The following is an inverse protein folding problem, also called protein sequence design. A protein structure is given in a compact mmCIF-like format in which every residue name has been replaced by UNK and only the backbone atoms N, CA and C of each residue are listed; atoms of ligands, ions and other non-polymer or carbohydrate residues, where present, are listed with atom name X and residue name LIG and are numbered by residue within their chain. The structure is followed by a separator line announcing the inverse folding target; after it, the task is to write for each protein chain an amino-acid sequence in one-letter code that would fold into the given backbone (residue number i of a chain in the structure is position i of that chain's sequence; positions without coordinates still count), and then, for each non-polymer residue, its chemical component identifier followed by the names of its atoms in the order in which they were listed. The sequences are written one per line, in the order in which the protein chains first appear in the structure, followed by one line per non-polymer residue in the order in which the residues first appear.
data_IF_114981565919
#
_entry.id   IF_114981565919
#
_cell.length_a   1.000
_cell.length_b   1.000
_cell.length_c   1.000
_cell.angle_alpha   90.00
_cell.angle_beta   90.00
_cell.angle_gamma   90.00
#
_symmetry.space_group_name_H-M   'P 1'
#
loop_
_entity.id
_entity.type
_entity.pdbx_description
1 polymer ?
#
# COMPACT_ATOMS: atom_id res chain seq x y z
N UNK A 1 17.23 15.32 -28.04
CA UNK A 1 17.09 14.13 -26.91
C UNK A 1 16.22 12.97 -26.97
N UNK A 2 16.07 11.93 -27.34
CA UNK A 2 14.92 10.84 -27.50
C UNK A 2 14.71 10.62 -26.13
N UNK A 3 13.82 11.02 -24.92
CA UNK A 3 13.63 10.22 -23.70
C UNK A 3 12.78 8.68 -23.82
N UNK A 4 13.31 8.00 -23.57
CA UNK A 4 13.70 6.38 -23.42
C UNK A 4 12.79 6.34 -21.67
N UNK A 5 11.68 5.80 -21.84
CA UNK A 5 10.57 5.79 -20.84
C UNK A 5 11.33 4.26 -20.43
N UNK A 6 11.74 3.85 -19.11
CA UNK A 6 12.10 2.41 -18.61
C UNK A 6 10.73 2.13 -18.22
N UNK A 7 10.65 0.63 -18.98
CA UNK A 7 9.09 0.24 -18.64
C UNK A 7 9.26 -0.28 -16.78
N UNK A 8 8.54 -0.44 -16.31
CA UNK A 8 8.39 -0.88 -14.74
C UNK A 8 8.02 -2.05 -14.40
N UNK A 9 8.45 -3.32 -14.00
CA UNK A 9 8.30 -4.68 -13.70
C UNK A 9 6.96 -4.71 -12.92
N UNK A 10 5.58 -5.49 -12.84
CA UNK A 10 4.04 -4.81 -12.16
C UNK A 10 4.69 -5.69 -11.12
N UNK A 11 4.99 -6.98 -11.01
CA UNK A 11 5.25 -7.69 -9.69
C UNK A 11 6.35 -7.21 -8.92
N UNK A 12 7.55 -6.24 -8.93
CA UNK A 12 8.24 -5.90 -8.20
C UNK A 12 7.63 -4.31 -7.96
N UNK A 13 6.94 -3.96 -8.50
CA UNK A 13 6.51 -2.23 -7.64
C UNK A 13 5.31 -2.77 -6.81
N UNK A 14 4.06 -3.66 -7.72
CA UNK A 14 3.50 -4.05 -6.07
C UNK A 14 3.64 -4.61 -4.94
N UNK A 15 4.85 -6.16 -5.55
CA UNK A 15 5.57 -6.33 -3.98
C UNK A 15 6.11 -5.46 -3.05
N UNK A 16 6.94 -4.60 -3.62
CA UNK A 16 7.84 -3.61 -2.72
C UNK A 16 6.13 -2.35 -2.23
N UNK A 17 5.29 -1.91 -2.87
CA UNK A 17 4.32 -1.09 -2.04
C UNK A 17 3.93 -2.01 -1.21
N UNK A 18 3.36 -3.54 -1.47
CA UNK A 18 2.39 -4.31 -0.42
C UNK A 18 3.42 -4.15 0.82
N UNK A 19 4.69 -4.90 0.92
CA UNK A 19 5.29 -5.15 2.00
C UNK A 19 5.17 -3.46 2.44
N UNK A 20 5.63 -2.22 2.21
CA UNK A 20 5.63 -1.07 2.48
C UNK A 20 4.17 -0.45 3.52
N UNK A 21 3.33 -0.77 2.86
CA UNK A 21 1.75 -0.48 3.47
C UNK A 21 1.45 -1.35 4.57
N UNK A 22 1.51 -2.89 4.19
CA UNK A 22 1.77 -4.04 4.94
C UNK A 22 1.92 -3.93 6.50
N UNK A 23 3.39 -3.34 6.19
CA UNK A 23 3.98 -3.05 7.32
C UNK A 23 4.03 -1.80 8.04
N UNK A 24 3.51 -0.43 7.67
CA UNK A 24 3.14 0.65 7.92
C UNK A 24 1.78 0.14 8.76
N UNK A 25 1.05 -0.43 8.25
CA UNK A 25 -0.34 -0.86 9.33
C UNK A 25 -0.40 -1.33 10.12
N UNK A 26 0.95 -2.27 10.28
CA UNK A 26 1.20 -3.46 11.21
C UNK A 26 1.70 -2.68 12.09
N UNK A 27 2.62 -1.38 11.77
CA UNK A 27 3.92 -0.74 12.80
C UNK A 27 2.42 0.04 13.39
N UNK A 28 1.45 0.87 12.88
CA UNK A 28 0.50 1.58 13.62
C UNK A 28 -0.16 1.24 14.24
N UNK A 29 -0.85 -0.24 14.06
CA UNK A 29 -1.77 -1.43 15.33
C UNK A 29 -0.79 -1.49 16.05
N UNK A 30 0.34 -2.08 16.01
CA UNK A 30 1.07 -2.61 17.45
C UNK A 30 1.39 -0.98 18.26
N UNK A 31 1.68 0.11 17.77
CA UNK A 31 1.40 1.35 18.17
C UNK A 31 0.68 1.65 18.90
N UNK A 32 -0.75 1.38 18.49
CA UNK A 32 -2.35 1.96 19.16
C UNK A 32 -2.07 0.53 19.89
N UNK A 33 -2.12 -0.55 19.91
CA UNK A 33 -2.27 -1.68 20.90
C UNK A 33 -1.63 -1.19 22.19
N UNK A 34 -0.16 -0.84 21.91
CA UNK A 34 1.06 -0.39 23.04
C UNK A 34 0.49 0.86 24.21
N UNK A 35 -0.67 2.02 23.48
CA UNK A 35 -0.54 3.32 24.02
C UNK A 35 -2.10 3.27 24.34
N UNK A 36 -3.03 1.58 24.49
CA UNK A 36 -4.02 1.62 25.22
C UNK A 36 -4.99 2.28 25.12
N UNK A 37 -5.80 2.93 25.69
CA UNK A 37 -7.12 3.39 25.57
C UNK A 37 -6.98 4.79 25.27
N UNK A 38 -5.49 5.82 25.61
CA UNK A 38 -5.56 6.94 25.11
C UNK A 38 -5.02 7.21 23.39
N UNK A 39 -4.63 5.99 22.92
CA UNK A 39 -4.40 6.07 21.35
C UNK A 39 -5.56 6.01 20.41
N UNK A 40 -6.69 5.42 20.87
CA UNK A 40 -7.69 4.95 20.71
C UNK A 40 -8.76 6.23 19.77
N UNK A 41 -8.92 7.08 20.12
CA UNK A 41 -9.87 8.35 19.78
C UNK A 41 -9.35 9.16 18.14
N UNK A 42 -8.30 8.52 17.49
CA UNK A 42 -8.29 9.14 16.38
C UNK A 42 -8.71 7.99 15.09
N UNK A 43 -8.20 6.88 15.25
CA UNK A 43 -8.64 6.21 14.73
C UNK A 43 -9.80 4.97 14.21
N UNK A 44 -10.62 5.03 16.27
CA UNK A 44 -11.79 4.52 16.30
C UNK A 44 -12.85 5.28 15.39
N UNK A 45 -12.86 6.72 14.83
CA UNK A 45 -13.54 7.44 14.20
C UNK A 45 -13.45 7.56 13.01
N UNK A 46 -12.00 6.94 12.03
CA UNK A 46 -11.83 6.89 11.04
C UNK A 46 -12.32 5.49 10.38
N UNK A 47 -12.38 4.88 11.66
CA UNK A 47 -13.07 2.96 11.29
C UNK A 47 -13.45 2.68 12.44
N UNK A 48 -14.91 2.92 12.39
CA UNK A 48 -16.12 1.91 13.24
C UNK A 48 -16.19 0.71 13.49
N UNK A 49 -15.31 -0.45 12.38
CA UNK A 49 -15.81 -1.29 12.85
C UNK A 49 -14.40 -2.06 13.11
N UNK A 50 -13.00 -1.56 13.12
CA UNK A 50 -11.94 -1.86 13.27
C UNK A 50 -11.46 -2.31 14.71
N UNK A 51 -11.28 -3.32 15.56
CA UNK A 51 -10.55 -3.67 17.29
C UNK A 51 -9.35 -4.07 17.00
N UNK A 52 -8.89 -2.63 17.97
CA UNK A 52 -7.51 -2.64 17.84
C UNK A 52 -6.89 -3.64 18.37
N UNK A 53 -6.16 -4.73 18.39
CA UNK A 53 -5.89 -6.17 18.79
C UNK A 53 -4.39 -6.31 18.14
N UNK A 54 -3.60 -7.11 18.97
CA UNK A 54 -2.53 -7.95 18.58
C UNK A 54 -2.87 -8.84 17.09
N UNK A 55 -3.98 -9.46 17.01
CA UNK A 55 -4.64 -10.78 16.17
C UNK A 55 -4.76 -9.44 14.66
N UNK A 56 -5.53 -8.23 15.37
CA UNK A 56 -6.04 -7.21 14.04
C UNK A 56 -5.21 -6.98 13.52
N UNK A 57 -3.61 -6.79 14.26
CA UNK A 57 -2.16 -6.26 13.92
C UNK A 57 -2.35 -7.04 12.45
N UNK A 58 -1.69 -8.55 12.78
CA UNK A 58 -1.80 -9.31 11.64
C UNK A 58 -2.62 -9.53 10.28
N UNK A 59 -3.75 -9.46 11.03
CA UNK A 59 -5.09 -9.53 9.97
C UNK A 59 -4.37 -8.08 8.70
N UNK A 60 -4.48 -6.78 9.28
CA UNK A 60 -3.95 -5.61 8.93
C UNK A 60 -3.09 -5.58 8.23
N UNK A 61 -1.68 -6.02 8.22
CA UNK A 61 -0.74 -6.55 7.88
C UNK A 61 -1.00 -7.18 6.71
N UNK A 62 -2.03 -8.43 6.41
CA UNK A 62 -2.00 -9.26 5.46
C UNK A 62 -3.17 -8.08 4.16
N UNK A 63 -4.17 -7.28 4.85
CA UNK A 63 -5.33 -6.88 3.95
C UNK A 63 -4.33 -5.57 3.29
N UNK A 64 -3.27 -4.55 4.02
CA UNK A 64 -2.58 -3.89 3.87
C UNK A 64 -1.49 -4.43 2.67
N UNK A 65 -1.12 -5.41 3.18
CA UNK A 65 -0.17 -5.82 2.09
C UNK A 65 -0.93 -6.12 0.70
N UNK A 66 -1.92 -6.75 0.34
CA UNK A 66 -3.16 -7.09 -0.48
C UNK A 66 -3.32 -5.77 -1.34
N UNK A 67 -3.71 -4.78 -0.67
CA UNK A 67 -4.42 -3.34 -0.98
C UNK A 67 -3.15 -2.85 -1.36
N UNK A 68 -2.19 -2.61 -0.97
CA UNK A 68 -0.94 -2.27 -1.51
C UNK A 68 0.00 -2.83 -2.69
N UNK A 69 -0.24 -4.21 -2.78
CA UNK A 69 0.20 -5.16 -4.28
C UNK A 69 -1.01 -4.72 -5.12
N UNK A 70 -1.74 -4.46 -4.59
CA UNK A 70 -3.04 -4.17 -5.93
C UNK A 70 -2.91 -3.25 -6.41
N UNK A 71 -2.79 -2.34 -5.65
CA UNK A 71 -2.07 -0.34 -6.45
C UNK A 71 -0.99 -0.74 -6.98
N UNK A 72 -0.15 -0.88 -6.50
CA UNK A 72 1.37 -0.96 -7.18
C UNK A 72 1.22 -1.71 -8.75
N UNK A 73 0.76 -2.87 -8.92
CA UNK A 73 0.20 -3.29 -9.93
C UNK A 73 -0.92 -2.68 -11.12
N UNK A 74 -1.71 -1.97 -10.63
CA UNK A 74 -2.27 -0.90 -11.23
C UNK A 74 -1.55 0.00 -11.90
N UNK A 75 -0.50 1.11 -10.72
CA UNK A 75 0.20 1.91 -10.98
C UNK A 75 1.21 1.21 -12.19
N UNK A 76 2.07 0.35 -11.63
CA UNK A 76 2.96 -0.04 -12.66
C UNK A 76 1.82 -0.10 -14.25
N UNK A 77 1.04 -0.60 -13.84
CA UNK A 77 0.05 -0.74 -15.88
C UNK A 77 -0.14 0.40 -16.56
N UNK A 78 -0.36 1.35 -15.38
CA UNK A 78 -1.04 2.57 -15.63
C UNK A 78 0.21 3.56 -16.41
N UNK A 79 1.50 3.33 -15.76
CA UNK A 79 2.45 4.22 -16.11
C UNK A 79 3.27 3.22 -17.80
N UNK A 80 3.20 2.10 -17.51
CA UNK A 80 3.87 0.97 -18.77
C UNK A 80 2.63 1.70 -20.27
N UNK A 81 1.11 1.71 -19.81
CA UNK A 81 0.74 2.26 -20.30
C UNK A 81 0.31 3.67 -21.13
N UNK A 82 0.94 4.42 -20.23
CA UNK A 82 1.23 6.35 -20.94
C UNK A 82 2.46 6.18 -21.56
N UNK A 83 3.25 5.62 -20.96
CA UNK A 83 4.50 5.25 -21.70
C UNK A 83 4.41 4.88 -23.01
N UNK A 84 4.09 3.67 -23.41
CA UNK A 84 3.83 3.08 -24.38
C UNK A 84 3.19 3.77 -25.31
N UNK A 85 2.35 4.95 -25.27
CA UNK A 85 1.45 5.92 -25.75
C UNK A 85 2.58 7.19 -26.21
N UNK A 86 3.22 7.69 -25.50
CA UNK A 86 4.64 8.56 -25.67
C UNK A 86 5.55 8.21 -27.27
N UNK A 87 5.63 6.74 -26.69
CA UNK A 87 6.25 6.45 -27.69
C UNK A 87 5.84 6.03 -29.08
N UNK A 88 4.10 6.11 -29.13
CA UNK A 88 4.33 6.31 -30.83
C UNK A 88 3.69 7.28 -31.51
N UNK A 89 3.68 8.52 -30.52
CA UNK A 89 3.50 10.17 -31.48
C UNK A 89 4.63 10.89 -31.62
N UNK A 90 5.95 10.53 -31.97
CA UNK A 90 7.04 10.02 -32.37
C UNK A 90 7.27 9.13 -33.45
#
# INVERSE_FOLDING_TARGET
MKTTYVKIHPLALGAALGVMEGLAIFCATVLLVLQGETGTAFLGKLFPFYSISWPGAIIGLLEGFLDGFIGGLILAWVYNWIASRSKKGE
#
